data_IF_765915928273
#
_entry.id   IF_765915928273
#
_cell.length_a   1.000
_cell.length_b   1.000
_cell.length_c   1.000
_cell.angle_alpha   90.00
_cell.angle_beta   90.00
_cell.angle_gamma   90.00
#
_symmetry.space_group_name_H-M   'P 1'
#
loop_
_entity.id
_entity.type
_entity.pdbx_description
1 polymer ?
#
# COMPACT_ATOMS: atom_id res chain seq x y z
N UNK A 1 68.06 -0.20 63.21
CA UNK A 1 67.95 -2.39 63.05
C UNK A 1 66.73 -2.16 63.16
N UNK A 2 66.52 -2.74 61.92
CA UNK A 2 65.38 -4.14 61.74
C UNK A 2 65.33 -4.13 60.09
N UNK A 3 66.09 -5.74 59.95
CA UNK A 3 66.17 -6.25 57.98
C UNK A 3 64.89 -6.83 58.24
N UNK A 4 64.81 -7.38 56.68
CA UNK A 4 64.06 -8.36 56.06
C UNK A 4 63.85 -9.79 56.61
N UNK A 5 63.09 -10.71 55.67
CA UNK A 5 63.60 -11.98 55.25
C UNK A 5 62.66 -11.82 53.81
N UNK A 6 63.26 -11.90 52.62
CA UNK A 6 63.21 -13.06 51.86
C UNK A 6 64.05 -14.44 52.43
N UNK A 7 64.21 -15.60 52.37
CA UNK A 7 63.92 -16.28 51.16
C UNK A 7 63.61 -17.46 51.11
N UNK A 8 63.07 -18.29 49.67
CA UNK A 8 63.87 -19.76 49.45
C UNK A 8 62.27 -21.10 49.94
N UNK A 9 61.80 -21.20 48.96
CA UNK A 9 62.54 -22.20 47.89
C UNK A 9 62.03 -23.82 48.22
N UNK A 10 61.14 -24.78 47.72
CA UNK A 10 60.85 -24.78 46.44
C UNK A 10 60.24 -26.33 46.10
N UNK A 11 59.38 -26.18 45.16
CA UNK A 11 59.40 -27.95 44.25
C UNK A 11 58.63 -27.78 42.79
N UNK A 12 58.87 -27.70 42.05
CA UNK A 12 58.28 -28.14 40.65
C UNK A 12 56.87 -27.19 40.06
N UNK A 13 57.18 -27.12 38.79
CA UNK A 13 56.44 -27.18 37.78
C UNK A 13 56.19 -27.87 36.48
N UNK A 14 55.42 -28.14 35.16
CA UNK A 14 54.94 -27.01 34.50
C UNK A 14 53.95 -27.86 33.56
N UNK A 15 53.24 -27.33 33.33
CA UNK A 15 51.93 -26.84 32.15
C UNK A 15 51.08 -27.74 31.71
N UNK A 16 49.64 -27.39 32.18
CA UNK A 16 48.90 -27.03 30.85
C UNK A 16 47.51 -26.63 30.52
N UNK A 17 47.40 -25.83 29.81
CA UNK A 17 45.87 -25.20 29.14
C UNK A 17 44.42 -25.40 30.24
N UNK A 18 43.93 -23.94 30.45
CA UNK A 18 42.44 -23.87 29.76
C UNK A 18 41.48 -23.45 30.46
N UNK A 19 40.84 -22.13 30.93
CA UNK A 19 39.98 -21.08 30.80
C UNK A 19 38.62 -21.61 31.42
N UNK A 20 37.72 -21.06 31.54
CA UNK A 20 36.73 -20.84 32.87
C UNK A 20 35.05 -20.74 33.03
N UNK A 21 35.25 -21.00 34.53
CA UNK A 21 33.50 -20.78 34.96
C UNK A 21 31.85 -20.96 34.53
N UNK A 22 31.44 -21.77 34.92
CA UNK A 22 29.72 -21.53 34.93
C UNK A 22 28.82 -21.26 34.18
N UNK A 23 28.30 -22.24 33.97
CA UNK A 23 27.34 -22.23 32.86
C UNK A 23 25.69 -22.53 33.49
N UNK A 24 25.49 -20.83 33.45
CA UNK A 24 24.00 -20.75 33.53
C UNK A 24 23.55 -20.67 32.11
N UNK A 25 22.33 -21.17 31.79
CA UNK A 25 22.23 -21.10 29.96
C UNK A 25 21.17 -19.29 30.31
N UNK A 26 22.18 -18.55 29.25
CA UNK A 26 21.57 -17.13 29.26
C UNK A 26 20.15 -17.52 28.57
N UNK A 27 18.99 -16.88 28.98
CA UNK A 27 18.17 -16.71 28.25
C UNK A 27 17.96 -15.32 26.74
N UNK A 28 18.44 -16.02 25.93
CA UNK A 28 18.65 -15.54 24.80
C UNK A 28 17.08 -14.25 24.62
N UNK A 29 17.55 -13.13 24.67
CA UNK A 29 16.79 -12.14 24.15
C UNK A 29 16.85 -12.43 22.67
N UNK A 30 15.82 -12.94 22.44
CA UNK A 30 15.53 -13.00 21.28
C UNK A 30 14.14 -11.97 21.00
N UNK A 31 13.41 -11.00 20.62
CA UNK A 31 12.44 -9.64 20.44
C UNK A 31 11.72 -11.01 20.01
N UNK A 32 10.80 -12.12 20.40
CA UNK A 32 9.43 -12.59 19.85
C UNK A 32 8.46 -10.90 19.77
N UNK A 33 8.35 -11.05 18.72
CA UNK A 33 7.60 -10.02 18.52
C UNK A 33 5.97 -11.13 18.53
N UNK A 34 5.58 -10.63 19.23
CA UNK A 34 4.09 -12.00 19.10
C UNK A 34 2.98 -11.14 17.75
N UNK A 35 3.21 -11.88 16.99
CA UNK A 35 1.95 -11.62 15.98
C UNK A 35 0.96 -12.24 16.10
N UNK A 36 -0.34 -11.49 15.49
CA UNK A 36 -1.84 -11.88 15.38
C UNK A 36 -1.07 -12.84 14.17
N UNK A 37 -2.38 -14.13 14.18
CA UNK A 37 -2.35 -14.87 12.61
C UNK A 37 -3.82 -15.56 12.93
N UNK A 38 -4.42 -15.31 11.54
CA UNK A 38 -5.79 -16.03 11.41
C UNK A 38 -5.57 -17.63 10.38
N UNK A 39 -5.73 -18.69 10.96
CA UNK A 39 -5.77 -19.37 10.82
C UNK A 39 -7.21 -20.22 10.31
N UNK A 40 -7.38 -20.97 9.13
CA UNK A 40 -8.44 -21.75 9.17
C UNK A 40 -8.36 -23.61 9.12
N UNK A 41 -8.90 -23.87 9.87
CA UNK A 41 -8.73 -25.65 9.90
C UNK A 41 -9.05 -26.18 8.52
N UNK A 42 -8.24 -27.34 8.18
CA UNK A 42 -8.53 -28.22 6.88
C UNK A 42 -9.56 -29.06 7.53
N UNK A 43 -10.56 -30.16 6.44
CA UNK A 43 -10.83 -31.02 6.69
C UNK A 43 -9.82 -32.08 7.32
N UNK A 44 -8.45 -31.99 6.77
CA UNK A 44 -7.80 -33.04 7.19
C UNK A 44 -6.84 -32.69 8.55
N UNK A 45 -7.11 -31.71 9.43
CA UNK A 45 -6.69 -30.83 10.31
C UNK A 45 -6.63 -32.16 11.46
N UNK A 46 -5.25 -32.43 11.96
CA UNK A 46 -5.42 -32.76 13.44
C UNK A 46 -5.84 -31.86 14.69
N UNK A 47 -6.48 -31.08 14.59
CA UNK A 47 -7.57 -29.99 15.59
C UNK A 47 -8.68 -30.49 15.61
N UNK A 48 -9.52 -31.20 14.34
CA UNK A 48 -10.34 -31.38 14.60
C UNK A 48 -10.95 -32.32 15.80
N UNK A 49 -12.01 -31.87 16.29
CA UNK A 49 -12.56 -32.88 17.75
C UNK A 49 -12.08 -32.12 18.60
N UNK A 50 -10.89 -31.36 18.81
CA UNK A 50 -9.96 -30.95 20.21
C UNK A 50 -10.40 -29.63 20.48
N UNK A 51 -10.06 -29.36 22.04
CA UNK A 51 -9.89 -27.90 22.09
C UNK A 51 -8.85 -27.38 22.79
N UNK A 52 -9.02 -26.09 22.56
CA UNK A 52 -7.41 -25.35 23.56
C UNK A 52 -6.95 -25.27 24.53
N UNK A 53 -7.74 -26.40 25.26
CA UNK A 53 -7.46 -27.10 26.54
C UNK A 53 -6.54 -28.58 26.60
N UNK A 54 -7.33 -29.11 25.20
CA UNK A 54 -6.92 -30.53 25.00
C UNK A 54 -5.41 -30.36 24.16
N UNK A 55 -5.24 -29.77 23.85
CA UNK A 55 -3.74 -29.30 22.98
C UNK A 55 -2.66 -28.55 23.88
N UNK A 56 -3.07 -28.18 25.14
CA UNK A 56 -2.16 -27.25 25.66
C UNK A 56 -1.75 -25.91 25.25
N UNK A 57 -2.45 -25.43 24.35
CA UNK A 57 -2.13 -24.62 23.59
C UNK A 57 -1.21 -23.25 24.14
N UNK A 58 -1.53 -22.88 25.39
CA UNK A 58 -0.37 -21.66 25.97
C UNK A 58 0.67 -22.79 26.80
N UNK A 59 0.58 -23.57 27.74
CA UNK A 59 1.60 -24.44 28.20
C UNK A 59 2.43 -25.00 27.41
N UNK A 60 2.48 -25.75 26.25
CA UNK A 60 3.04 -26.40 25.35
C UNK A 60 3.77 -25.81 24.17
N UNK A 61 2.68 -24.66 23.30
CA UNK A 61 3.61 -23.84 22.55
C UNK A 61 2.85 -22.71 22.51
N UNK A 62 3.14 -21.84 23.81
CA UNK A 62 3.09 -20.80 23.88
C UNK A 62 1.88 -19.54 23.19
N UNK A 63 1.26 -20.46 22.55
CA UNK A 63 0.14 -19.81 21.93
C UNK A 63 -0.78 -19.60 22.86
N UNK A 64 -1.81 -18.46 22.55
CA UNK A 64 -3.27 -17.97 22.94
C UNK A 64 -4.21 -18.20 21.36
N UNK A 65 -5.12 -18.78 22.18
CA UNK A 65 -6.18 -18.48 21.28
C UNK A 65 -7.31 -17.14 21.39
N UNK A 66 -7.35 -16.29 20.89
CA UNK A 66 -8.37 -15.36 21.05
C UNK A 66 -9.43 -15.40 20.54
N UNK A 67 -9.92 -15.92 19.30
CA UNK A 67 -11.31 -16.06 18.88
C UNK A 67 -11.30 -17.15 17.80
N UNK A 68 -12.24 -17.41 17.80
CA UNK A 68 -13.01 -18.31 16.95
C UNK A 68 -14.44 -17.86 16.26
N UNK A 69 -14.50 -18.02 14.87
CA UNK A 69 -15.10 -17.46 13.81
C UNK A 69 -16.12 -19.12 13.13
N UNK A 70 -16.90 -19.26 13.20
CA UNK A 70 -18.00 -20.40 12.32
C UNK A 70 -18.60 -19.74 11.84
N UNK A 71 -18.84 -19.76 10.28
CA UNK A 71 -19.92 -19.52 9.33
C UNK A 71 -19.55 -18.09 9.55
N UNK A 72 -19.18 -16.96 9.57
CA UNK A 72 -18.55 -15.76 9.98
C UNK A 72 -19.55 -15.07 11.18
N UNK A 73 -20.06 -16.18 11.85
CA UNK A 73 -20.29 -15.42 13.40
C UNK A 73 -19.52 -15.91 14.51
N UNK A 74 -19.10 -15.05 15.42
CA UNK A 74 -17.71 -15.38 16.53
C UNK A 74 -18.65 -16.81 17.10
N UNK A 75 -18.11 -17.37 17.36
CA UNK A 75 -18.30 -18.59 18.98
C UNK A 75 -18.42 -17.88 20.01
N UNK A 76 -19.99 -18.03 20.28
CA UNK A 76 -20.02 -17.59 21.88
C UNK A 76 -19.83 -18.98 23.43
N UNK A 77 -19.30 -19.90 23.17
CA UNK A 77 -18.85 -20.30 23.78
C UNK A 77 -17.52 -20.04 24.28
N UNK A 78 -16.91 -20.69 25.27
CA UNK A 78 -15.85 -20.58 26.47
C UNK A 78 -14.96 -21.05 25.23
N UNK A 79 -13.77 -20.03 25.10
CA UNK A 79 -12.67 -20.53 23.58
C UNK A 79 -12.05 -21.72 24.16
N UNK A 80 -11.75 -21.90 25.72
CA UNK A 80 -10.75 -22.94 26.37
C UNK A 80 -11.23 -24.43 25.84
N UNK A 81 -12.70 -24.53 26.27
CA UNK A 81 -13.49 -25.83 26.12
C UNK A 81 -14.09 -26.40 24.58
N UNK A 82 -13.92 -24.90 24.05
CA UNK A 82 -14.67 -25.17 22.26
C UNK A 82 -14.04 -26.06 21.68
N UNK A 83 -14.54 -27.29 21.32
CA UNK A 83 -14.29 -28.24 20.31
C UNK A 83 -14.13 -27.38 18.55
N UNK A 84 -12.95 -27.71 18.67
CA UNK A 84 -12.77 -26.97 17.11
C UNK A 84 -13.25 -28.06 16.05
N UNK A 85 -13.44 -27.64 14.62
CA UNK A 85 -14.47 -28.09 13.44
C UNK A 85 -13.99 -27.61 12.32
N UNK A 86 -13.08 -28.58 11.43
CA UNK A 86 -13.39 -28.22 10.06
C UNK A 86 -13.71 -27.01 9.39
N UNK A 87 -13.06 -26.09 8.77
CA UNK A 87 -13.86 -24.74 8.23
C UNK A 87 -14.00 -23.68 9.81
N UNK A 88 -13.37 -24.06 11.12
CA UNK A 88 -13.27 -22.67 12.05
C UNK A 88 -12.22 -21.84 11.51
N UNK A 89 -12.45 -20.79 11.79
CA UNK A 89 -11.00 -19.45 11.49
C UNK A 89 -11.07 -19.42 13.14
N UNK A 90 -9.90 -19.45 13.60
CA UNK A 90 -9.13 -19.32 14.74
C UNK A 90 -8.06 -18.24 14.79
N UNK A 91 -8.13 -17.00 15.44
CA UNK A 91 -7.18 -15.96 15.74
C UNK A 91 -6.20 -16.11 16.93
N UNK A 92 -4.79 -16.65 16.25
CA UNK A 92 -4.09 -16.77 17.42
C UNK A 92 -3.01 -15.87 17.50
N UNK A 93 -2.11 -15.81 18.55
CA UNK A 93 -1.60 -14.96 18.84
C UNK A 93 -0.40 -15.78 19.40
N UNK A 94 1.39 -15.12 19.27
CA UNK A 94 2.43 -16.16 19.47
C UNK A 94 3.35 -15.45 18.48
N UNK A 95 4.63 -16.17 18.94
CA UNK A 95 5.68 -15.87 18.00
C UNK A 95 5.39 -16.42 16.49
N UNK A 96 5.78 -15.48 15.59
CA UNK A 96 5.64 -15.81 13.89
C UNK A 96 5.97 -17.69 13.80
N UNK A 97 7.36 -17.97 14.01
CA UNK A 97 7.94 -18.71 13.65
C UNK A 97 7.28 -20.35 14.19
N UNK A 98 6.60 -19.89 15.28
CA UNK A 98 5.96 -20.95 16.26
C UNK A 98 4.54 -21.30 15.76
N UNK A 99 4.09 -20.31 15.54
CA UNK A 99 2.53 -19.97 14.83
C UNK A 99 2.64 -21.00 13.29
N UNK A 100 4.14 -20.25 12.65
CA UNK A 100 3.90 -21.06 11.39
C UNK A 100 4.35 -22.42 11.52
N UNK A 101 5.00 -22.95 12.57
CA UNK A 101 5.10 -24.38 12.40
C UNK A 101 3.88 -25.26 13.24
N UNK A 102 3.14 -24.53 13.98
CA UNK A 102 1.95 -25.36 14.22
C UNK A 102 0.47 -25.20 13.47
N UNK A 103 0.90 -23.79 12.54
CA UNK A 103 -0.09 -24.81 11.02
C UNK A 103 0.32 -25.62 10.16
N UNK A 104 1.65 -25.76 10.29
CA UNK A 104 2.36 -26.90 9.46
C UNK A 104 1.67 -28.17 9.99
N UNK A 105 2.00 -28.66 11.35
CA UNK A 105 1.95 -29.75 12.18
C UNK A 105 0.35 -30.21 12.19
N UNK A 106 -0.63 -29.08 12.63
CA UNK A 106 -1.96 -29.68 12.79
C UNK A 106 -2.75 -29.29 11.83
N UNK A 107 -2.20 -29.03 10.70
CA UNK A 107 -2.92 -28.70 8.83
C UNK A 107 -3.80 -27.80 9.10
N UNK A 108 -3.31 -26.68 9.38
CA UNK A 108 -4.24 -25.31 9.58
C UNK A 108 -3.81 -24.52 8.57
N UNK A 109 -4.55 -23.87 7.78
CA UNK A 109 -3.66 -22.82 6.53
C UNK A 109 -3.95 -21.27 6.61
N UNK A 110 -2.92 -20.49 7.09
CA UNK A 110 -2.40 -19.38 7.59
C UNK A 110 -3.34 -18.47 6.38
N UNK A 111 -4.82 -17.28 6.83
CA UNK A 111 -5.40 -16.98 6.02
C UNK A 111 -5.02 -15.99 5.72
N UNK A 112 -4.07 -14.99 6.24
CA UNK A 112 -3.33 -14.02 5.54
C UNK A 112 -2.12 -13.76 6.78
N UNK A 113 -0.58 -13.49 5.91
CA UNK A 113 0.09 -12.58 6.41
C UNK A 113 -0.08 -11.43 6.88
N UNK A 114 -0.71 -10.91 8.02
CA UNK A 114 -0.95 -9.83 7.87
C UNK A 114 0.31 -9.53 8.90
N UNK A 115 1.48 -8.94 8.00
CA UNK A 115 2.22 -8.59 8.91
C UNK A 115 2.37 -7.50 9.92
N UNK A 116 1.49 -7.48 11.07
CA UNK A 116 1.41 -6.23 11.93
C UNK A 116 2.91 -5.91 12.13
N UNK A 117 3.44 -4.90 11.29
CA UNK A 117 4.84 -4.29 11.55
C UNK A 117 4.62 -3.20 12.47
N UNK A 118 4.69 -3.53 13.96
CA UNK A 118 4.43 -2.39 14.66
C UNK A 118 5.79 -1.52 13.90
N UNK A 119 5.09 0.24 13.76
CA UNK A 119 6.01 0.77 12.99
C UNK A 119 6.89 1.41 14.28
N UNK A 120 8.06 1.27 13.81
CA UNK A 120 8.95 2.10 14.76
C UNK A 120 9.03 3.58 14.95
N UNK A 121 7.95 4.37 15.68
CA UNK A 121 7.85 5.65 15.95
C UNK A 121 8.85 7.08 15.45
N UNK A 122 10.77 6.00 15.70
CA UNK A 122 11.56 7.04 15.36
C UNK A 122 11.82 6.99 13.97
N UNK A 123 11.60 5.89 13.10
CA UNK A 123 12.26 5.67 12.03
C UNK A 123 10.67 6.23 10.97
N UNK A 124 9.26 6.35 11.71
CA UNK A 124 8.61 6.37 11.04
C UNK A 124 8.66 8.08 11.11
N UNK A 125 9.12 9.00 12.26
CA UNK A 125 9.27 10.94 12.15
C UNK A 125 10.12 11.04 11.14
N UNK A 126 11.58 9.98 10.77
CA UNK A 126 12.44 10.60 9.96
C UNK A 126 12.00 10.54 8.45
N UNK A 127 11.06 9.02 8.05
CA UNK A 127 10.52 8.90 7.07
C UNK A 127 9.77 9.86 6.53
N UNK A 128 8.34 10.85 7.83
CA UNK A 128 7.58 11.84 7.96
C UNK A 128 8.87 13.01 7.03
N UNK A 129 9.29 13.42 8.08
CA UNK A 129 10.70 14.78 7.86
C UNK A 129 10.89 14.50 6.42
N UNK A 130 11.41 13.52 5.83
CA UNK A 130 12.09 13.32 4.54
C UNK A 130 11.14 13.90 3.12
N UNK A 131 9.58 12.98 3.64
CA UNK A 131 8.63 13.28 2.54
C UNK A 131 8.39 14.62 2.84
N UNK A 132 8.52 15.59 3.63
CA UNK A 132 7.99 17.18 4.12
C UNK A 132 8.92 17.75 3.53
N UNK A 133 9.98 17.42 3.35
CA UNK A 133 11.27 17.95 2.75
C UNK A 133 11.07 18.10 1.44
N UNK A 134 10.60 16.76 0.94
CA UNK A 134 11.01 16.32 -0.83
C UNK A 134 9.78 17.37 -1.45
N UNK A 135 8.59 17.16 -0.75
CA UNK A 135 7.45 18.08 -0.90
C UNK A 135 7.81 19.37 -1.13
N UNK A 136 8.20 20.14 0.06
CA UNK A 136 8.88 21.58 0.57
C UNK A 136 9.60 21.68 -0.82
N UNK A 137 10.63 21.33 -1.22
CA UNK A 137 11.51 21.75 -2.39
C UNK A 137 11.10 21.27 -3.43
N UNK A 138 9.87 20.42 -3.75
CA UNK A 138 9.37 20.78 -5.13
C UNK A 138 8.15 21.58 -5.20
N UNK A 139 7.46 22.13 -3.97
CA UNK A 139 6.47 23.19 -3.94
C UNK A 139 7.30 24.62 -4.26
N UNK A 140 8.12 24.66 -3.72
CA UNK A 140 8.65 26.30 -3.32
C UNK A 140 9.62 26.50 -4.90
N UNK A 141 9.52 25.26 -5.89
CA UNK A 141 10.17 24.97 -7.47
C UNK A 141 11.85 24.99 -7.32
N UNK A 142 12.27 24.65 -6.07
CA UNK A 142 14.23 24.58 -5.79
C UNK A 142 14.55 23.77 -6.50
N UNK A 143 13.46 22.52 -7.10
CA UNK A 143 14.27 21.71 -7.79
C UNK A 143 13.02 21.16 -8.45
N UNK A 144 13.66 20.45 -9.94
CA UNK A 144 12.27 19.66 -10.74
C UNK A 144 11.36 18.83 -9.75
N UNK A 145 10.38 18.19 -9.43
CA UNK A 145 9.73 17.11 -8.31
C UNK A 145 10.47 15.99 -8.86
N UNK A 146 10.51 15.46 -9.75
CA UNK A 146 11.37 14.32 -10.29
C UNK A 146 12.36 13.98 -9.48
N UNK A 147 13.55 15.20 -9.05
CA UNK A 147 14.39 15.16 -8.24
C UNK A 147 14.28 15.26 -7.27
N UNK A 148 13.24 16.06 -6.50
CA UNK A 148 13.14 16.24 -4.80
C UNK A 148 12.86 14.98 -4.77
N UNK A 149 11.81 14.04 -5.44
CA UNK A 149 11.14 12.98 -4.91
C UNK A 149 12.41 11.98 -4.87
N UNK A 150 13.23 11.73 -5.87
CA UNK A 150 14.29 10.53 -5.99
C UNK A 150 15.24 10.97 -4.85
N UNK A 151 15.55 12.20 -4.65
CA UNK A 151 16.43 12.57 -3.50
C UNK A 151 15.99 12.10 -2.25
N UNK A 152 14.47 12.02 -1.82
CA UNK A 152 13.80 11.90 -1.00
C UNK A 152 13.87 10.14 -0.68
N UNK A 153 13.79 9.54 -2.00
CA UNK A 153 13.64 8.31 -1.58
C UNK A 153 15.52 7.55 -1.31
N UNK A 154 16.19 8.19 -2.24
CA UNK A 154 17.88 7.69 -1.70
C UNK A 154 18.17 8.38 -0.34
N UNK A 155 17.55 9.61 0.20
CA UNK A 155 17.54 9.63 1.76
C UNK A 155 17.12 8.60 2.41
N UNK A 156 15.78 8.48 2.45
CA UNK A 156 14.94 7.15 2.90
C UNK A 156 16.03 5.71 2.97
N UNK A 157 16.78 5.47 2.08
CA UNK A 157 17.37 4.23 1.92
C UNK A 157 18.45 4.64 2.52
N UNK A 158 19.23 5.56 2.51
CA UNK A 158 20.34 6.07 3.40
C UNK A 158 20.48 5.68 4.78
N UNK A 159 19.22 6.51 5.60
CA UNK A 159 18.90 6.53 6.50
C UNK A 159 18.12 4.68 7.16
N UNK A 160 18.01 4.14 6.31
CA UNK A 160 17.32 2.76 6.33
C UNK A 160 16.32 2.64 7.21
N UNK A 161 15.29 3.65 6.48
CA UNK A 161 13.94 4.04 6.84
C UNK A 161 13.13 2.91 6.14
N UNK A 162 13.26 2.36 4.65
CA UNK A 162 12.26 1.93 4.10
C UNK A 162 13.88 0.92 3.44
N UNK A 163 13.62 -0.80 3.59
CA UNK A 163 14.30 -1.08 3.07
C UNK A 163 14.10 -1.57 1.49
N UNK A 164 15.67 -1.46 0.76
CA UNK A 164 15.75 -1.20 -0.58
C UNK A 164 15.09 -2.19 -1.60
N UNK A 165 14.43 -3.53 -1.17
CA UNK A 165 13.66 -4.38 -1.80
C UNK A 165 12.45 -3.42 -1.90
N UNK A 166 11.80 -2.99 -0.84
CA UNK A 166 10.28 -2.20 -0.78
C UNK A 166 10.63 -1.33 -1.21
N UNK A 167 11.59 -0.31 -2.02
CA UNK A 167 11.03 0.66 -3.08
C UNK A 167 11.10 0.19 -4.02
N UNK A 168 11.83 -0.72 -4.63
CA UNK A 168 11.41 -1.86 -6.14
C UNK A 168 10.60 -2.22 -6.17
N UNK A 169 9.62 -2.75 -5.15
CA UNK A 169 8.18 -3.17 -4.81
C UNK A 169 6.99 -2.04 -4.81
N UNK A 170 7.64 -0.73 -4.27
CA UNK A 170 6.58 0.01 -4.54
C UNK A 170 6.54 0.95 -5.98
N UNK A 171 7.42 0.30 -7.40
CA UNK A 171 7.14 0.77 -7.84
C UNK A 171 5.86 0.46 -8.95
N UNK A 172 4.85 0.96 -9.18
CA UNK A 172 4.16 0.92 -10.22
C UNK A 172 4.81 0.73 -11.54
N UNK A 173 5.16 -0.54 -11.97
CA UNK A 173 5.92 -0.55 -13.05
C UNK A 173 5.10 -1.03 -14.61
N UNK A 174 3.47 -1.15 -13.82
CA UNK A 174 2.29 -1.46 -15.27
C UNK A 174 2.24 0.17 -15.52
N UNK A 175 2.35 1.47 -14.74
CA UNK A 175 2.03 2.64 -14.83
C UNK A 175 3.40 3.59 -15.74
N UNK A 176 4.41 2.94 -15.54
CA UNK A 176 5.64 3.50 -16.33
C UNK A 176 5.78 2.94 -17.46
N UNK A 177 5.62 1.71 -17.29
CA UNK A 177 5.38 0.83 -19.14
C UNK A 177 4.66 1.70 -19.68
N UNK A 178 3.02 1.96 -19.35
CA UNK A 178 1.92 2.19 -19.88
C UNK A 178 2.23 3.98 -20.27
N UNK A 179 2.94 4.49 -19.89
CA UNK A 179 3.45 5.91 -20.09
C UNK A 179 4.47 5.79 -21.29
N UNK A 180 5.38 4.99 -21.07
CA UNK A 180 6.12 4.99 -21.97
C UNK A 180 5.51 4.60 -23.36
N UNK A 181 4.38 3.63 -23.14
CA UNK A 181 4.01 3.55 -24.56
C UNK A 181 3.19 4.58 -25.35
N UNK A 182 2.63 5.71 -24.26
CA UNK A 182 1.70 6.56 -24.84
C UNK A 182 2.31 7.67 -25.14
N UNK A 183 3.39 8.29 -24.76
CA UNK A 183 4.78 8.27 -25.40
C UNK A 183 4.70 8.46 -26.82
N UNK A 184 4.77 7.48 -27.86
CA UNK A 184 4.89 7.71 -28.79
C UNK A 184 3.52 7.66 -29.49
N UNK A 185 2.50 7.09 -29.08
CA UNK A 185 1.01 7.08 -29.56
C UNK A 185 0.91 8.43 -29.38
N UNK A 186 0.74 9.27 -28.72
CA UNK A 186 0.66 10.83 -28.20
C UNK A 186 1.23 11.14 -29.72
N UNK A 187 2.49 11.33 -30.09
CA UNK A 187 3.12 11.64 -30.90
C UNK A 187 2.60 11.49 -32.74
N UNK A 188 2.16 9.70 -32.50
CA UNK A 188 1.39 9.57 -33.96
C UNK A 188 -0.09 9.77 -34.27
N UNK A 189 -0.85 10.24 -32.66
CA UNK A 189 -1.83 10.95 -32.90
C UNK A 189 -1.76 12.22 -33.30
N UNK A 190 -0.96 12.88 -33.27
CA UNK A 190 -0.49 14.55 -33.40
C UNK A 190 -0.14 14.85 -34.14
N UNK A 191 0.78 13.62 -35.14
CA UNK A 191 1.00 13.64 -36.35
C UNK A 191 0.48 13.13 -37.60
N UNK A 192 -0.63 12.10 -37.24
CA UNK A 192 -1.51 12.23 -38.33
C UNK A 192 -2.79 12.66 -38.43
N UNK A 193 -3.22 13.26 -37.16
CA UNK A 193 -4.66 14.14 -37.04
C UNK A 193 -5.46 13.58 -36.87
N UNK A 194 -5.50 12.37 -35.99
CA UNK A 194 -6.23 11.40 -35.80
C UNK A 194 -6.63 12.54 -34.55
N UNK A 195 -5.70 12.93 -33.47
CA UNK A 195 -6.20 13.92 -31.82
C UNK A 195 -7.33 15.25 -32.64
N UNK A 196 -6.78 15.68 -33.91
CA UNK A 196 -7.35 16.86 -34.68
C UNK A 196 -8.58 16.26 -34.88
N UNK A 197 -9.06 14.83 -35.27
CA UNK A 197 -10.62 14.80 -36.13
C UNK A 197 -11.04 14.17 -34.79
N UNK A 198 -10.73 13.48 -33.44
CA UNK A 198 -11.54 13.30 -32.51
C UNK A 198 -12.30 14.04 -31.50
N UNK A 199 -11.12 15.57 -31.79
CA UNK A 199 -11.07 16.76 -30.90
C UNK A 199 -12.58 17.59 -31.93
N UNK A 200 -12.25 17.90 -33.51
CA UNK A 200 -13.11 18.03 -34.38
C UNK A 200 -14.71 17.38 -34.21
N UNK A 201 -14.66 15.91 -33.83
CA UNK A 201 -15.84 14.99 -33.68
C UNK A 201 -16.94 15.46 -32.50
N UNK A 202 -15.50 15.76 -31.11
CA UNK A 202 -16.13 16.29 -29.68
C UNK A 202 -16.53 17.82 -30.18
N UNK A 203 -16.05 18.47 -30.56
CA UNK A 203 -16.48 19.99 -30.55
C UNK A 203 -17.05 20.41 -31.30
N UNK A 204 -17.12 20.10 -32.61
CA UNK A 204 -18.09 20.97 -33.62
C UNK A 204 -19.94 19.89 -33.32
N UNK A 205 -19.74 18.45 -33.16
CA UNK A 205 -20.89 17.92 -32.17
C UNK A 205 -21.44 18.10 -31.28
N UNK A 206 -20.81 18.44 -30.09
CA UNK A 206 -21.30 18.63 -28.73
C UNK A 206 -21.21 20.62 -27.91
N UNK A 207 -19.73 20.63 -28.60
CA UNK A 207 -19.48 21.75 -27.98
C UNK A 207 -20.10 22.98 -28.86
N UNK A 208 -20.14 22.82 -29.96
CA UNK A 208 -20.15 24.27 -30.79
C UNK A 208 -19.65 25.19 -30.81
N UNK A 209 -18.18 24.80 -30.83
CA UNK A 209 -16.91 25.72 -30.53
C UNK A 209 -16.99 26.49 -29.39
N UNK A 210 -17.05 26.52 -28.47
CA UNK A 210 -17.42 27.02 -27.09
C UNK A 210 -16.50 25.81 -26.10
N UNK A 211 -15.33 26.21 -25.46
CA UNK A 211 -13.91 25.89 -25.41
C UNK A 211 -14.44 25.54 -23.88
N UNK A 212 -15.13 26.31 -23.25
CA UNK A 212 -16.08 25.78 -21.65
C UNK A 212 -16.52 24.70 -21.55
N UNK A 213 -17.38 23.85 -22.71
CA UNK A 213 -18.45 23.09 -23.10
C UNK A 213 -17.42 21.87 -23.50
N UNK A 214 -16.45 22.24 -24.36
CA UNK A 214 -15.32 21.60 -24.60
C UNK A 214 -14.69 20.79 -23.59
N UNK A 215 -13.83 21.71 -22.38
CA UNK A 215 -13.53 21.39 -21.24
C UNK A 215 -14.10 20.57 -20.25
N UNK A 216 -15.60 20.42 -19.86
CA UNK A 216 -16.62 20.17 -19.58
C UNK A 216 -16.86 18.29 -20.17
N UNK A 217 -16.60 18.33 -20.87
CA UNK A 217 -16.49 17.21 -21.83
C UNK A 217 -15.65 16.23 -21.78
N UNK A 218 -14.03 16.92 -21.89
CA UNK A 218 -12.78 15.90 -21.36
C UNK A 218 -12.80 15.92 -19.76
N UNK A 219 -13.35 16.37 -18.89
CA UNK A 219 -13.49 16.01 -17.52
C UNK A 219 -14.67 15.15 -17.75
N UNK A 220 -15.84 14.96 -17.59
CA UNK A 220 -16.97 14.43 -17.90
C UNK A 220 -16.49 13.06 -18.52
N UNK A 221 -15.96 12.78 -19.79
CA UNK A 221 -15.10 11.41 -20.50
C UNK A 221 -14.47 10.89 -19.54
N UNK A 222 -13.47 11.79 -19.29
CA UNK A 222 -12.40 11.52 -18.31
C UNK A 222 -12.89 10.46 -17.20
N UNK A 223 -13.69 11.12 -16.47
CA UNK A 223 -14.20 10.61 -15.01
C UNK A 223 -15.11 9.40 -15.34
N UNK A 224 -15.94 9.34 -16.62
CA UNK A 224 -16.85 8.04 -16.63
C UNK A 224 -15.51 6.79 -17.34
N UNK A 225 -14.04 7.15 -17.59
CA UNK A 225 -13.45 6.05 -18.38
C UNK A 225 -12.23 5.61 -17.42
N UNK A 226 -12.01 6.58 -16.58
CA UNK A 226 -11.68 6.07 -15.13
C UNK A 226 -12.13 5.42 -13.91
N UNK A 227 -13.09 5.29 -14.04
CA UNK A 227 -14.45 4.20 -13.86
C UNK A 227 -14.15 2.60 -14.15
N UNK A 228 -13.89 2.79 -15.47
CA UNK A 228 -13.78 1.62 -16.47
C UNK A 228 -12.05 1.30 -16.42
N UNK A 229 -11.00 1.83 -15.62
CA UNK A 229 -9.31 1.76 -15.64
C UNK A 229 -9.08 2.39 -14.74
N UNK A 230 -7.74 2.29 -13.78
CA UNK A 230 -7.01 2.47 -13.43
C UNK A 230 -6.88 4.15 -13.60
N UNK A 231 -6.41 4.93 -12.50
CA UNK A 231 -6.59 6.49 -12.50
C UNK A 231 -5.37 7.04 -13.96
N UNK A 232 -3.90 6.32 -13.69
CA UNK A 232 -2.37 6.85 -14.40
C UNK A 232 -3.57 6.42 -15.60
N UNK A 233 -3.70 4.85 -16.23
CA UNK A 233 -4.05 4.82 -17.32
C UNK A 233 -5.18 5.58 -18.04
N UNK A 234 -6.13 5.95 -16.97
CA UNK A 234 -6.84 6.66 -17.72
C UNK A 234 -6.34 7.99 -18.16
N UNK A 235 -5.32 8.82 -17.05
CA UNK A 235 -4.65 10.27 -17.53
C UNK A 235 -3.86 10.07 -18.49
N UNK A 236 -3.20 8.82 -18.35
CA UNK A 236 -2.46 8.79 -19.85
C UNK A 236 -3.50 8.93 -21.44
N UNK A 237 -4.28 8.31 -21.44
CA UNK A 237 -5.07 7.85 -23.07
C UNK A 237 -5.69 9.49 -22.98
N UNK A 238 -6.63 10.47 -22.40
CA UNK A 238 -6.75 11.45 -22.09
C UNK A 238 -5.73 12.61 -22.22
N UNK A 239 -4.76 12.58 -21.52
CA UNK A 239 -3.51 13.76 -21.59
C UNK A 239 -3.64 13.81 -23.44
N UNK A 240 -3.09 13.50 -24.42
CA UNK A 240 -2.88 13.35 -25.43
C UNK A 240 -4.49 13.87 -26.24
N UNK A 241 -5.21 13.73 -26.10
CA UNK A 241 -6.51 13.68 -26.45
C UNK A 241 -6.98 15.15 -26.07
N UNK A 242 -6.76 15.47 -24.57
CA UNK A 242 -6.73 16.66 -23.72
C UNK A 242 -6.20 17.50 -24.96
N UNK A 243 -4.59 17.66 -25.02
CA UNK A 243 -3.68 18.78 -25.78
C UNK A 243 -4.22 18.51 -27.26
N UNK A 244 -4.88 17.58 -27.84
CA UNK A 244 -5.34 17.96 -29.20
C UNK A 244 -6.77 19.00 -29.25
N UNK A 245 -7.29 18.79 -28.30
CA UNK A 245 -8.99 19.86 -28.58
C UNK A 245 -8.50 20.71 -27.63
N UNK A 246 -7.08 21.32 -27.01
CA UNK A 246 -7.07 22.73 -26.48
C UNK A 246 -6.56 23.26 -27.91
N UNK A 247 -5.54 22.29 -28.77
CA UNK A 247 -5.10 23.00 -29.67
C UNK A 247 -5.85 23.35 -30.87
N UNK A 248 -6.86 22.36 -30.90
CA UNK A 248 -8.21 23.13 -31.91
C UNK A 248 -8.96 23.98 -31.65
N UNK A 249 -9.02 24.38 -29.91
CA UNK A 249 -9.98 25.18 -29.65
C UNK A 249 -8.95 26.63 -29.60
N UNK A 250 -7.71 26.59 -29.71
CA UNK A 250 -6.86 27.84 -29.44
C UNK A 250 -6.88 28.32 -28.31
N UNK A 251 -6.82 27.42 -27.13
CA UNK A 251 -6.84 27.54 -25.66
C UNK A 251 -5.59 27.23 -24.98
N UNK A 252 -4.99 27.12 -23.90
CA UNK A 252 -4.45 26.72 -22.95
C UNK A 252 -3.79 25.23 -22.89
N UNK A 253 -3.61 24.15 -23.19
CA UNK A 253 -3.25 22.83 -23.03
C UNK A 253 -3.48 22.55 -21.95
N UNK A 254 -2.79 23.39 -20.54
CA UNK A 254 -2.45 23.06 -19.35
C UNK A 254 -3.96 23.18 -18.68
N UNK A 255 -4.80 24.04 -19.26
CA UNK A 255 -6.71 23.36 -18.59
C UNK A 255 -7.00 22.65 -18.83
N UNK A 256 -7.24 22.17 -20.05
CA UNK A 256 -7.08 20.84 -20.34
C UNK A 256 -6.77 19.53 -19.83
N UNK A 257 -5.18 19.29 -19.71
CA UNK A 257 -4.73 18.48 -18.73
C UNK A 257 -5.10 18.46 -17.00
N UNK A 258 -5.42 19.91 -16.64
CA UNK A 258 -5.59 19.76 -15.27
C UNK A 258 -7.04 19.15 -14.87
N UNK A 259 -7.90 19.35 -16.54
CA UNK A 259 -9.33 18.53 -16.01
C UNK A 259 -9.12 17.01 -16.27
N UNK A 260 -8.29 16.64 -17.24
CA UNK A 260 -7.99 15.17 -17.01
C UNK A 260 -7.32 14.90 -15.86
N UNK A 261 -6.79 15.63 -15.44
CA UNK A 261 -5.51 15.17 -13.80
C UNK A 261 -7.11 14.84 -12.76
N UNK A 262 -8.07 15.83 -13.04
CA UNK A 262 -8.95 15.96 -11.92
C UNK A 262 -9.78 14.39 -12.46
N UNK A 263 -10.33 14.65 -13.49
CA UNK A 263 -11.58 13.70 -13.85
C UNK A 263 -10.59 12.28 -13.56
N UNK A 264 -9.33 11.95 -13.76
CA UNK A 264 -8.51 11.08 -14.18
C UNK A 264 -9.06 10.28 -12.40
N UNK A 265 -8.64 11.34 -11.73
CA UNK A 265 -9.14 11.01 -9.80
C UNK A 265 -10.37 10.52 -9.40
N UNK A 266 -11.07 10.90 -10.04
CA UNK A 266 -13.04 10.73 -9.52
C UNK A 266 -13.51 9.57 -9.89
N UNK A 267 -12.44 8.11 -9.39
CA UNK A 267 -13.31 6.86 -9.95
C UNK A 267 -14.29 6.29 -9.00
N UNK A 268 -15.30 6.88 -8.79
CA UNK A 268 -16.55 7.15 -7.83
C UNK A 268 -17.87 6.58 -8.50
N UNK A 269 -18.16 6.20 -9.14
CA UNK A 269 -19.10 5.34 -9.68
C UNK A 269 -19.14 3.68 -9.79
N UNK A 270 -17.79 3.19 -9.72
CA UNK A 270 -17.58 1.79 -9.76
C UNK A 270 -16.76 1.22 -8.77
N UNK A 271 -16.39 0.45 -8.32
CA UNK A 271 -15.49 -0.43 -7.38
C UNK A 271 -14.36 -0.67 -7.88
N UNK A 272 -14.12 -0.97 -9.20
CA UNK A 272 -13.43 -1.28 -10.39
C UNK A 272 -12.35 -0.28 -10.66
N UNK A 273 -12.49 0.80 -10.49
CA UNK A 273 -11.47 2.05 -11.17
C UNK A 273 -10.60 2.17 -10.19
N UNK A 274 -10.44 2.00 -8.85
CA UNK A 274 -9.64 1.96 -7.77
C UNK A 274 -9.66 0.64 -6.96
N UNK A 275 -7.70 -0.16 -6.50
CA UNK A 275 -7.79 -1.04 -5.80
C UNK A 275 -8.43 -0.46 -4.25
N UNK A 276 -8.29 0.82 -3.66
CA UNK A 276 -8.61 1.04 -2.49
C UNK A 276 -10.47 0.69 -2.55
N UNK A 277 -11.27 1.32 -3.75
CA UNK A 277 -12.62 1.03 -3.77
C UNK A 277 -13.10 -0.48 -3.81
N UNK A 278 -11.94 -1.50 -4.44
CA UNK A 278 -12.65 -2.84 -4.86
C UNK A 278 -12.14 -3.35 -3.21
N UNK A 279 -11.18 -2.99 -2.55
CA UNK A 279 -10.47 -3.58 -1.29
C UNK A 279 -11.54 -3.85 0.27
N UNK A 280 -12.67 -2.54 0.08
CA UNK A 280 -13.59 -2.38 0.84
C UNK A 280 -14.81 -2.84 0.59
N UNK A 281 -14.89 -3.59 -0.39
CA UNK A 281 -15.93 -3.89 -0.86
C UNK A 281 -16.90 -5.21 0.02
N UNK A 282 -15.78 -6.29 0.07
CA UNK A 282 -15.94 -6.94 1.25
C UNK A 282 -16.01 -6.62 2.99
N UNK A 283 -15.22 -6.16 3.21
CA UNK A 283 -14.86 -5.38 4.65
C UNK A 283 -15.97 -4.43 4.97
N UNK A 284 -16.13 -3.51 4.30
CA UNK A 284 -16.85 -2.40 4.74
C UNK A 284 -18.48 -2.75 4.72
N UNK A 285 -19.11 -4.21 3.93
CA UNK A 285 -20.09 -4.45 3.48
C UNK A 285 -21.29 -3.52 2.73
N UNK A 286 -20.01 -2.92 1.73
CA UNK A 286 -20.65 -2.37 0.12
C UNK A 286 -21.43 -3.46 -0.63
N UNK A 287 -21.87 -3.02 -1.36
CA UNK A 287 -22.66 -4.03 -2.79
C UNK A 287 -21.87 -2.69 -3.63
N UNK A 288 -21.98 -3.50 -5.04
CA UNK A 288 -21.72 -2.79 -6.43
C UNK A 288 -22.56 -1.83 -6.61
N UNK A 289 -23.78 -2.16 -6.71
CA UNK A 289 -24.63 -0.78 -6.52
C UNK A 289 -24.39 0.50 -5.95
N UNK A 290 -24.03 0.08 -4.54
CA UNK A 290 -24.09 1.31 -3.35
C UNK A 290 -23.15 2.45 -4.17
N UNK A 291 -22.05 2.07 -5.19
CA UNK A 291 -20.99 3.23 -5.42
C UNK A 291 -21.72 4.23 -6.49
N UNK A 292 -22.33 3.63 -7.57
CA UNK A 292 -22.77 4.54 -8.21
C UNK A 292 -23.86 5.68 -7.55
N UNK A 293 -24.63 5.67 -6.68
CA UNK A 293 -25.67 5.67 -5.78
C UNK A 293 -24.94 7.41 -5.17
N UNK A 294 -23.79 6.66 -4.08
CA UNK A 294 -23.14 8.02 -3.97
C UNK A 294 -22.61 8.65 -4.42
N UNK A 295 -21.57 7.93 -5.80
CA UNK A 295 -20.80 8.61 -6.49
C UNK A 295 -20.70 10.12 -7.32
N UNK A 296 -22.84 9.39 -8.35
CA UNK A 296 -22.93 10.10 -9.04
C UNK A 296 -23.06 11.73 -8.51
N UNK A 297 -23.70 11.83 -7.20
CA UNK A 297 -23.72 13.34 -6.84
C UNK A 297 -22.26 13.56 -6.07
N UNK A 298 -21.53 12.93 -6.14
CA UNK A 298 -20.14 13.32 -5.91
C UNK A 298 -19.39 13.84 -6.85
N UNK A 299 -19.44 13.53 -8.34
CA UNK A 299 -19.34 13.52 -9.68
C UNK A 299 -19.76 14.74 -10.12
N UNK A 300 -21.13 15.01 -9.99
CA UNK A 300 -21.25 16.25 -10.26
C UNK A 300 -21.19 17.82 -9.09
N UNK A 301 -20.81 17.47 -8.21
CA UNK A 301 -20.01 18.34 -6.83
C UNK A 301 -18.95 18.83 -7.25
N UNK A 302 -17.85 17.81 -8.04
CA UNK A 302 -16.21 17.75 -8.75
C UNK A 302 -16.91 18.65 -9.84
N UNK A 303 -17.94 18.32 -10.81
CA UNK A 303 -17.74 19.09 -12.06
C UNK A 303 -18.48 20.42 -11.54
N UNK A 304 -19.10 20.46 -10.59
CA UNK A 304 -19.53 22.13 -10.66
C UNK A 304 -18.50 22.78 -9.82
N UNK A 305 -18.36 22.28 -8.81
CA UNK A 305 -16.82 22.61 -8.34
C UNK A 305 -15.73 23.25 -9.11
N UNK A 306 -14.97 22.07 -9.84
CA UNK A 306 -13.98 21.96 -10.73
C UNK A 306 -13.93 22.78 -11.92
N UNK A 307 -14.87 23.07 -12.81
CA UNK A 307 -15.17 24.12 -14.02
C UNK A 307 -14.97 25.15 -13.28
N UNK A 308 -15.65 26.14 -12.64
CA UNK A 308 -15.19 27.36 -12.45
C UNK A 308 -13.65 27.25 -11.76
N UNK A 309 -13.19 26.66 -10.89
CA UNK A 309 -11.69 26.78 -10.52
C UNK A 309 -10.74 26.46 -11.32
N UNK A 310 -10.91 25.77 -12.01
CA UNK A 310 -10.00 25.32 -13.74
C UNK A 310 -10.33 26.40 -13.93
N UNK A 311 -11.16 27.66 -14.96
CA UNK A 311 -11.77 28.46 -15.38
C UNK A 311 -10.58 29.74 -14.45
N UNK A 312 -10.77 29.34 -13.30
CA UNK A 312 -10.10 30.93 -12.26
C UNK A 312 -8.39 30.83 -12.26
N UNK A 313 -8.17 29.22 -12.25
CA UNK A 313 -6.73 29.23 -11.80
C UNK A 313 -6.07 28.99 -13.35
N UNK A 314 -6.61 28.85 -14.05
CA UNK A 314 -6.00 28.14 -15.51
C UNK A 314 -6.89 28.68 -16.34
N UNK A 315 -7.26 30.20 -16.85
CA UNK A 315 -7.94 30.58 -17.54
C UNK A 315 -7.32 30.60 -19.08
N UNK A 316 -8.42 29.95 -19.75
CA UNK A 316 -8.64 29.73 -21.03
C UNK A 316 -7.97 30.39 -22.27
N UNK A 317 -7.10 31.45 -22.08
CA UNK A 317 -6.03 32.18 -22.49
C UNK A 317 -4.97 31.46 -23.10
N UNK A 318 -4.61 31.59 -23.90
CA UNK A 318 -3.49 31.30 -25.23
C UNK A 318 -2.40 31.92 -24.61
#
# INVERSE_FOLDING_TARGET
AAPAPADSAADAAPEDTGAPADDAPARSERGDDLVLMELVVRPESALAGRSASDLLLRSRYGLNLLAVSRDGARARARLRTLRLRPGDLLLMQGPSDTLAEFAGDFGCVPLAERELRIPDRGKAITASLIMIAAVAVAALGLLPSAVAFAAGVLASMALRTVPPRAVYEAVDWPVIVLLAALLPVAGAMQSTGAADLVARLLLDTLARGDAVIGLALILVTTMVLTDLMNNAATAAVMAPIGVGAATQLGVSPDTFLMAVAIGASCAFLTPIGHQNNTLILGPGGFRFGDYWRMGLPLDLLVIAVSLPLLLLFWPLNA
#
